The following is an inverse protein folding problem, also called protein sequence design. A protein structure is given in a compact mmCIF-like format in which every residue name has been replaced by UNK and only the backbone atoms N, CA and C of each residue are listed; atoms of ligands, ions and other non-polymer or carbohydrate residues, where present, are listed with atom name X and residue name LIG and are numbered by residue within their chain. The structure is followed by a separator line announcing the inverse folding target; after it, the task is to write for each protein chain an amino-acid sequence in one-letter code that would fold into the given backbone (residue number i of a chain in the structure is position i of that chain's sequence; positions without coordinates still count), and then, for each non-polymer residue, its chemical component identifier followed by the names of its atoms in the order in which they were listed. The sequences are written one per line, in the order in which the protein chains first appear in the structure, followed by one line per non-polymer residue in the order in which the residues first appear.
data_IF_532379529823
#
_entry.id   IF_532379529823
#
_cell.length_a   1.000
_cell.length_b   1.000
_cell.length_c   1.000
_cell.angle_alpha   90.00
_cell.angle_beta   90.00
_cell.angle_gamma   90.00
#
_symmetry.space_group_name_H-M   'P 1'
#
loop_
_entity.id
_entity.type
_entity.pdbx_description
1 polymer ?
#
# COMPACT_ATOMS: atom_id res chain seq x y z
N UNK A 1 -3.88 22.55 -5.79
CA UNK A 1 -2.88 22.52 -5.29
C UNK A 1 -3.09 21.96 -3.89
N UNK A 2 -2.65 20.80 -3.12
CA UNK A 2 -3.23 20.20 -2.00
C UNK A 2 -2.59 20.68 -1.23
N UNK A 3 -3.55 20.73 0.38
CA UNK A 3 -2.84 21.20 1.70
C UNK A 3 -1.68 20.52 1.81
N UNK A 4 0.41 20.48 1.42
CA UNK A 4 0.38 19.59 2.10
C UNK A 4 1.04 19.83 3.31
N UNK A 5 0.53 20.56 4.03
CA UNK A 5 0.27 20.12 5.49
C UNK A 5 -0.11 19.17 5.66
N UNK A 6 -1.02 18.72 5.46
CA UNK A 6 -1.87 17.54 5.87
C UNK A 6 -1.35 15.99 5.34
N UNK A 7 -1.26 16.59 3.97
CA UNK A 7 0.04 15.37 3.53
C UNK A 7 1.23 15.18 4.26
N UNK A 8 1.59 15.51 3.99
CA UNK A 8 3.27 15.57 5.36
C UNK A 8 2.85 14.58 6.72
N UNK A 9 1.32 15.07 7.00
CA UNK A 9 1.18 14.34 8.24
C UNK A 9 0.49 12.68 8.25
N UNK A 10 0.33 12.65 6.85
CA UNK A 10 0.10 11.18 6.38
C UNK A 10 1.16 10.64 5.63
N UNK A 11 2.11 10.57 5.60
CA UNK A 11 3.36 10.50 4.81
C UNK A 11 3.58 10.33 3.48
N UNK A 12 2.39 11.48 2.84
CA UNK A 12 2.11 11.19 1.46
C UNK A 12 2.82 11.98 0.47
N UNK A 13 3.49 13.24 1.34
CA UNK A 13 4.54 14.56 0.45
C UNK A 13 5.27 13.82 0.02
N UNK A 14 5.97 12.93 0.17
CA UNK A 14 7.07 12.25 -1.52
C UNK A 14 6.29 11.86 -2.30
N UNK A 15 4.77 11.81 -2.46
CA UNK A 15 4.79 11.37 -3.31
C UNK A 15 3.70 12.10 -4.30
N UNK A 16 3.29 13.51 -3.62
CA UNK A 16 2.69 14.86 -4.26
C UNK A 16 3.50 15.44 -5.29
N UNK A 17 4.89 14.80 -5.99
CA UNK A 17 5.80 14.95 -6.58
C UNK A 17 5.38 14.91 -8.65
N UNK A 18 5.55 15.69 -9.43
CA UNK A 18 4.72 16.20 -10.47
C UNK A 18 5.80 14.65 -11.24
N UNK A 19 4.76 14.35 -12.50
CA UNK A 19 4.67 12.94 -12.67
C UNK A 19 6.02 13.18 -13.54
N UNK A 20 6.86 11.56 -13.67
CA UNK A 20 8.29 11.77 -13.99
C UNK A 20 7.94 11.26 -15.60
N UNK A 21 8.16 12.11 -16.67
CA UNK A 21 7.98 11.25 -17.96
C UNK A 21 9.70 11.30 -18.84
N UNK A 22 9.67 10.86 -19.42
CA UNK A 22 11.42 10.69 -20.41
C UNK A 22 10.63 11.54 -21.79
N UNK A 23 11.23 12.90 -21.79
CA UNK A 23 11.39 13.68 -22.87
C UNK A 23 11.99 12.95 -23.64
N UNK A 24 11.69 13.39 -25.28
CA UNK A 24 12.64 13.50 -26.30
C UNK A 24 13.72 14.28 -26.02
N UNK A 25 15.34 13.73 -26.60
CA UNK A 25 16.27 14.09 -26.29
C UNK A 25 17.04 14.71 -24.19
N UNK A 26 15.95 13.64 -23.87
CA UNK A 26 16.33 13.42 -22.35
C UNK A 26 18.16 13.37 -22.13
N UNK A 27 18.40 13.79 -21.16
CA UNK A 27 20.27 14.11 -20.68
C UNK A 27 20.44 11.93 -19.79
N UNK A 28 21.09 11.79 -20.09
CA UNK A 28 21.77 10.50 -19.70
C UNK A 28 21.41 10.44 -18.21
N UNK A 29 21.70 11.42 -17.25
CA UNK A 29 21.22 11.48 -15.91
C UNK A 29 19.79 11.56 -15.62
N UNK A 30 18.86 12.29 -16.65
CA UNK A 30 17.41 12.28 -16.56
C UNK A 30 16.79 10.40 -16.68
N UNK A 31 17.75 9.44 -17.84
CA UNK A 31 17.01 8.41 -18.43
C UNK A 31 17.69 7.89 -16.94
N UNK A 32 18.36 7.98 -16.30
CA UNK A 32 19.24 6.75 -15.40
C UNK A 32 18.30 7.22 -13.85
N UNK A 33 17.71 8.69 -13.67
CA UNK A 33 16.79 9.37 -13.12
C UNK A 33 14.73 8.32 -12.71
N UNK A 34 14.65 8.28 -14.60
CA UNK A 34 14.08 7.19 -14.86
C UNK A 34 13.82 5.77 -14.32
N UNK A 35 15.18 5.38 -14.65
CA UNK A 35 15.47 3.48 -14.74
C UNK A 35 14.83 3.71 -12.85
N UNK A 36 16.27 4.26 -12.40
CA UNK A 36 15.61 4.52 -10.77
C UNK A 36 14.17 4.35 -10.66
N UNK A 37 13.43 4.69 -10.51
CA UNK A 37 12.09 5.67 -10.67
C UNK A 37 10.87 4.13 -10.90
N UNK A 38 11.28 3.89 -12.13
CA UNK A 38 10.56 2.60 -12.57
C UNK A 38 10.73 1.55 -11.22
N UNK A 39 12.19 1.16 -11.24
CA UNK A 39 12.84 0.26 -10.29
C UNK A 39 12.23 0.02 -8.79
N UNK A 40 11.63 1.53 -8.21
CA UNK A 40 11.59 1.95 -7.24
C UNK A 40 9.94 1.86 -7.02
N UNK A 41 9.18 1.67 -7.93
CA UNK A 41 8.41 2.33 -7.97
C UNK A 41 7.76 0.54 -8.08
N UNK A 42 7.58 -0.49 -9.37
CA UNK A 42 7.49 -1.50 -9.79
C UNK A 42 8.03 -2.74 -7.91
N UNK A 43 9.02 -2.52 -8.06
CA UNK A 43 9.84 -3.00 -6.69
C UNK A 43 9.27 -2.60 -5.46
N UNK A 44 8.51 -1.68 -5.57
CA UNK A 44 7.73 -1.42 -4.01
C UNK A 44 8.86 -0.93 -3.10
N UNK A 45 9.68 0.16 -3.49
CA UNK A 45 11.03 0.42 -2.81
C UNK A 45 11.96 -0.35 -2.36
N UNK A 46 11.89 -1.67 -2.53
CA UNK A 46 12.73 -3.09 -2.23
C UNK A 46 14.37 -2.23 -2.72
N UNK A 47 14.85 -3.13 -1.83
CA UNK A 47 16.92 -2.74 -2.07
C UNK A 47 17.76 -3.30 -3.31
N UNK A 48 17.70 -3.23 -4.37
CA UNK A 48 18.44 -3.26 -5.60
C UNK A 48 20.03 -3.44 -5.30
N UNK A 49 20.44 -5.07 -5.82
CA UNK A 49 21.33 -4.67 -5.75
C UNK A 49 22.56 -4.82 -7.59
N UNK A 50 23.43 -4.46 -7.36
CA UNK A 50 23.83 -4.33 -8.76
C UNK A 50 23.57 -5.66 -10.10
N UNK A 51 23.96 -6.76 -9.43
CA UNK A 51 23.63 -8.12 -9.71
C UNK A 51 22.47 -8.03 -10.21
N UNK A 52 21.58 -8.01 -9.10
CA UNK A 52 20.28 -7.97 -9.92
C UNK A 52 19.89 -7.10 -11.15
N UNK A 53 20.13 -6.06 -11.19
CA UNK A 53 19.74 -4.74 -12.73
C UNK A 53 19.41 -5.88 -13.89
N UNK A 54 18.79 -5.34 -14.23
CA UNK A 54 18.51 -5.95 -15.71
C UNK A 54 19.02 -5.05 -17.22
N UNK A 55 20.34 -5.16 -17.09
CA UNK A 55 21.43 -3.98 -17.80
C UNK A 55 20.61 -3.96 -19.70
N UNK A 56 20.61 -5.28 -19.73
CA UNK A 56 20.06 -5.16 -20.89
C UNK A 56 18.50 -4.74 -21.39
N UNK A 57 17.57 -4.62 -20.88
CA UNK A 57 16.39 -3.98 -20.84
C UNK A 57 16.82 -2.12 -20.54
N UNK A 58 17.82 -1.66 -19.57
CA UNK A 58 18.31 -0.54 -19.87
C UNK A 58 18.87 -0.31 -20.86
N UNK A 59 20.13 -0.80 -21.60
CA UNK A 59 20.46 -0.79 -22.94
C UNK A 59 19.68 -0.23 -24.05
N UNK A 60 18.40 -1.36 -23.76
CA UNK A 60 17.31 -1.28 -24.91
C UNK A 60 16.36 0.24 -24.75
N UNK A 61 16.09 0.86 -23.45
CA UNK A 61 15.74 2.18 -22.89
C UNK A 61 17.11 3.57 -23.36
N UNK A 62 17.99 2.78 -23.40
CA UNK A 62 19.08 3.95 -24.02
C UNK A 62 19.00 4.10 -25.27
N UNK A 63 18.76 3.26 -26.20
CA UNK A 63 18.68 3.10 -27.07
C UNK A 63 17.25 3.44 -27.98
N UNK A 64 16.33 3.30 -27.69
CA UNK A 64 15.13 4.03 -28.07
C UNK A 64 14.67 2.59 -28.47
N UNK A 65 14.90 1.74 -28.35
CA UNK A 65 14.16 0.49 -28.80
C UNK A 65 12.76 -0.13 -28.07
N UNK A 66 12.76 0.22 -26.92
CA UNK A 66 11.02 0.08 -25.60
C UNK A 66 11.36 1.35 -25.32
N UNK A 67 9.94 1.57 -24.51
CA UNK A 67 9.07 2.69 -24.44
C UNK A 67 9.45 2.24 -22.52
N UNK A 68 9.14 3.43 -21.17
CA UNK A 68 8.88 2.89 -20.00
C UNK A 68 8.06 1.99 -20.25
N UNK A 69 7.08 2.21 -20.32
CA UNK A 69 5.73 1.15 -20.50
C UNK A 69 6.24 -0.46 -20.46
N UNK A 70 7.04 -0.44 -21.68
CA UNK A 70 7.81 -1.23 -21.86
C UNK A 70 9.24 -2.23 -21.22
N UNK A 71 9.98 -1.40 -20.76
CA UNK A 71 10.12 -0.97 -19.57
C UNK A 71 10.17 -1.92 -18.16
N UNK A 72 8.81 -1.01 -17.68
CA UNK A 72 8.01 -1.56 -16.71
C UNK A 72 7.70 -2.71 -17.05
N UNK A 73 6.94 -3.27 -18.03
CA UNK A 73 6.90 -4.80 -18.62
C UNK A 73 7.74 -5.51 -18.28
N UNK A 74 8.94 -5.18 -18.81
CA UNK A 74 10.30 -6.26 -18.71
C UNK A 74 10.64 -6.35 -17.44
N UNK A 75 10.53 -5.11 -16.62
CA UNK A 75 10.79 -5.37 -15.04
C UNK A 75 9.65 -6.63 -14.14
N UNK A 76 8.41 -5.54 -14.32
CA UNK A 76 7.03 -6.88 -14.08
C UNK A 76 7.16 -8.38 -14.21
N UNK A 77 8.36 -8.89 -15.24
CA UNK A 77 8.26 -10.11 -15.90
C UNK A 77 9.13 -10.98 -15.86
N UNK A 78 10.33 -9.87 -14.91
CA UNK A 78 11.65 -10.96 -14.26
C UNK A 78 10.90 -11.40 -13.55
N UNK A 79 12.27 -12.74 -12.91
CA UNK A 79 12.34 -13.64 -12.21
C UNK A 79 12.84 -12.66 -10.87
N UNK A 80 12.95 -11.53 -11.01
CA UNK A 80 13.38 -11.03 -9.75
C UNK A 80 12.19 -10.17 -9.19
N UNK A 81 11.21 -9.88 -9.84
CA UNK A 81 9.63 -9.65 -9.28
C UNK A 81 8.66 -10.62 -9.01
N UNK A 82 9.02 -11.64 -9.89
CA UNK A 82 8.81 -13.16 -9.42
C UNK A 82 8.67 -13.69 -8.04
N UNK A 83 10.03 -13.67 -7.82
CA UNK A 83 10.52 -14.04 -6.19
C UNK A 83 10.32 -13.45 -5.30
N UNK A 84 10.41 -12.00 -5.42
CA UNK A 84 9.73 -10.73 -4.38
C UNK A 84 7.90 -10.93 -4.22
N UNK A 85 7.29 -10.96 -5.24
CA UNK A 85 6.32 -11.08 -5.11
C UNK A 85 5.29 -11.70 -5.31
N UNK A 86 5.62 -12.87 -6.11
CA UNK A 86 4.86 -13.93 -6.85
C UNK A 86 4.85 -15.23 -5.79
N UNK A 87 6.08 -15.72 -5.47
CA UNK A 87 6.55 -16.97 -5.15
C UNK A 87 6.56 -17.00 -3.51
N UNK A 88 6.66 -15.26 -2.85
CA UNK A 88 6.64 -15.48 -1.32
C UNK A 88 5.23 -14.95 -0.79
N UNK A 89 4.10 -14.68 -1.70
CA UNK A 89 3.11 -14.17 -0.96
C UNK A 89 1.90 -14.74 -1.50
N UNK A 90 0.62 -14.90 -0.91
CA UNK A 90 -0.75 -14.98 -1.48
C UNK A 90 -0.95 -14.60 -2.91
N UNK A 91 -2.02 -15.03 -3.99
CA UNK A 91 -2.56 -14.97 -4.75
C UNK A 91 -3.25 -13.28 -4.71
N UNK A 92 -3.83 -13.10 -3.49
CA UNK A 92 -4.71 -11.87 -3.52
C UNK A 92 -3.71 -10.79 -3.19
N UNK A 93 -2.59 -10.95 -2.20
CA UNK A 93 -1.45 -9.92 -1.95
C UNK A 93 -0.61 -9.63 -3.06
N UNK A 94 -0.70 -10.70 -4.06
CA UNK A 94 0.20 -10.47 -5.12
C UNK A 94 -0.62 -9.79 -6.14
N UNK A 95 -1.94 -9.57 -6.40
CA UNK A 95 -2.82 -8.83 -7.09
C UNK A 95 -3.00 -7.25 -6.48
N UNK A 96 -3.22 -7.26 -5.27
CA UNK A 96 -3.33 -6.10 -4.52
C UNK A 96 -1.73 -5.43 -4.60
N UNK A 97 -0.82 -6.23 -4.82
CA UNK A 97 0.79 -5.73 -5.32
C UNK A 97 0.69 -4.73 -6.73
N UNK A 98 -0.18 -5.88 -7.48
CA UNK A 98 -0.06 -5.56 -8.90
C UNK A 98 -0.77 -4.07 -9.30
N UNK A 99 -1.71 -4.06 -8.76
CA UNK A 99 -2.63 -2.53 -8.62
C UNK A 99 -1.93 -1.73 -7.92
N UNK A 100 -0.81 -2.03 -6.99
CA UNK A 100 0.23 -0.56 -6.45
C UNK A 100 0.89 -0.52 -7.04
N UNK A 101 1.34 -1.49 -8.28
CA UNK A 101 2.90 -1.35 -8.37
C UNK A 101 2.71 -0.48 -9.99
N UNK A 102 1.66 -1.16 -10.76
CA UNK A 102 1.79 -0.93 -12.05
C UNK A 102 0.47 0.24 -12.36
N UNK A 103 -0.57 -0.30 -11.67
CA UNK A 103 -1.64 1.20 -11.87
C UNK A 103 -1.32 2.02 -10.77
N UNK A 104 -0.93 2.30 -9.50
CA UNK A 104 -0.70 3.30 -8.72
C UNK A 104 -1.97 3.18 -8.02
N UNK A 105 -3.12 2.04 -7.80
CA UNK A 105 -4.25 2.22 -7.29
C UNK A 105 -4.43 1.55 -6.41
N UNK A 106 -5.27 1.16 -5.00
CA UNK A 106 -5.78 -0.32 -4.88
C UNK A 106 -6.96 -0.76 -6.07
N UNK A 107 -7.01 -1.91 -5.72
CA UNK A 107 -8.40 -2.90 -6.27
C UNK A 107 -10.07 -2.01 -5.72
N UNK A 108 -10.14 -1.57 -6.49
CA UNK A 108 -12.03 -1.09 -5.83
C UNK A 108 -13.38 -1.92 -5.50
N UNK A 109 -13.26 -3.29 -6.26
CA UNK A 109 -13.93 -4.24 -5.98
C UNK A 109 -13.16 -5.76 -5.80
N UNK A 110 -14.06 -6.49 -5.38
CA UNK A 110 -13.69 -7.89 -5.22
C UNK A 110 -13.70 -8.58 -6.71
N UNK A 111 -14.50 -7.93 -7.64
CA UNK A 111 -14.70 -8.40 -9.00
C UNK A 111 -13.87 -8.29 -9.62
N UNK A 112 -12.40 -7.26 -9.63
CA UNK A 112 -11.03 -6.67 -9.90
C UNK A 112 -10.37 -7.63 -9.80
N UNK A 113 -10.30 -8.47 -8.67
CA UNK A 113 -9.36 -9.63 -8.13
C UNK A 113 -10.10 -10.96 -8.45
N UNK A 114 -11.05 -10.81 -8.74
CA UNK A 114 -11.64 -12.10 -9.27
C UNK A 114 -11.04 -12.38 -10.36
N UNK A 115 -11.04 -11.25 -11.54
CA UNK A 115 -10.76 -11.08 -13.16
C UNK A 115 -9.59 -11.59 -13.06
N UNK A 116 -8.78 -11.01 -12.14
CA UNK A 116 -6.78 -11.51 -12.50
C UNK A 116 -7.15 -12.73 -11.91
N UNK A 117 -7.34 -13.43 -10.88
CA UNK A 117 -7.10 -14.44 -10.32
C UNK A 117 -7.85 -15.79 -11.64
N UNK A 118 -8.69 -15.14 -12.29
CA UNK A 118 -9.50 -16.12 -13.30
C UNK A 118 -8.37 -15.57 -14.25
N UNK A 119 -7.55 -15.02 -15.04
CA UNK A 119 -6.82 -14.44 -16.40
C UNK A 119 -5.07 -15.33 -15.52
N UNK A 120 -5.21 -15.31 -14.70
CA UNK A 120 -3.85 -15.88 -14.42
C UNK A 120 -4.19 -17.54 -14.33
N UNK A 121 -5.55 -17.75 -13.64
CA UNK A 121 -5.56 -19.59 -14.12
C UNK A 121 -5.66 -20.05 -15.07
N UNK A 122 -6.19 -19.00 -16.31
CA UNK A 122 -6.40 -19.25 -17.60
C UNK A 122 -5.39 -19.30 -18.73
N UNK A 123 -4.82 -18.01 -18.38
CA UNK A 123 -3.72 -17.79 -19.34
C UNK A 123 -2.54 -17.80 -18.87
N UNK A 124 -2.15 -17.75 -17.36
CA UNK A 124 -0.32 -18.41 -16.88
C UNK A 124 -0.24 -16.55 -16.53
N UNK A 125 1.03 -16.35 -15.69
CA UNK A 125 1.71 -15.16 -15.22
C UNK A 125 2.02 -14.21 -16.03
N UNK A 126 2.59 -14.19 -17.47
CA UNK A 126 2.93 -12.76 -18.08
C UNK A 126 1.62 -12.68 -18.85
N UNK A 127 0.46 -13.41 -18.74
CA UNK A 127 -0.94 -12.43 -19.67
C UNK A 127 -1.84 -11.84 -18.69
N UNK A 128 -1.58 -12.15 -17.19
CA UNK A 128 -1.70 -11.98 -16.38
C UNK A 128 -1.11 -10.05 -16.03
N UNK A 129 0.06 -10.13 -15.91
CA UNK A 129 0.98 -8.80 -16.31
C UNK A 129 0.81 -8.35 -16.94
N UNK A 130 0.88 -8.92 -18.50
CA UNK A 130 0.15 -7.80 -19.56
C UNK A 130 -1.64 -7.07 -19.60
N UNK A 131 -1.93 -7.84 -18.73
CA UNK A 131 -3.76 -7.40 -18.35
C UNK A 131 -3.80 -5.79 -17.60
N UNK A 132 -2.35 -5.75 -16.79
CA UNK A 132 -2.78 -4.62 -16.27
C UNK A 132 -1.56 -3.57 -17.37
N UNK A 133 -1.15 -4.06 -17.99
CA UNK A 133 -0.12 -2.72 -18.48
C UNK A 133 -0.50 -2.50 -20.10
N UNK A 134 -1.53 -3.56 -20.64
CA UNK A 134 -2.59 -2.91 -21.74
C UNK A 134 -4.20 -2.41 -21.37
N UNK A 135 -4.04 -2.10 -20.90
CA UNK A 135 -5.48 -1.57 -20.21
C UNK A 135 -5.50 -0.07 -20.26
N UNK A 136 -6.70 0.23 -21.15
CA UNK A 136 -7.17 1.78 -21.58
C UNK A 136 -6.55 2.43 -20.16
N UNK A 137 -6.64 1.73 -19.34
CA UNK A 137 -6.71 2.86 -17.40
C UNK A 137 -5.24 3.40 -17.41
N UNK A 138 -3.87 1.95 -17.88
CA UNK A 138 -2.78 2.46 -17.88
C UNK A 138 -2.14 3.31 -18.91
N UNK A 139 -2.93 3.19 -19.60
CA UNK A 139 -2.68 4.28 -21.61
C UNK A 139 -2.90 5.66 -20.95
N UNK A 140 -4.35 5.67 -20.58
CA UNK A 140 -4.39 6.89 -20.09
C UNK A 140 -4.48 7.52 -19.21
N UNK A 141 -3.56 7.11 -18.17
CA UNK A 141 -2.70 7.35 -16.80
C UNK A 141 -1.64 8.01 -16.95
N UNK A 142 -0.43 6.88 -17.59
CA UNK A 142 0.45 7.22 -17.62
C UNK A 142 0.89 7.46 -19.03
N UNK A 143 0.14 6.67 -20.16
CA UNK A 143 1.23 7.01 -21.70
C UNK A 143 2.13 5.78 -21.65
N UNK A 144 3.21 5.90 -22.53
CA UNK A 144 3.61 5.23 -22.69
C UNK A 144 5.21 5.73 -22.34
N UNK A 145 5.55 7.33 -21.95
CA UNK A 145 6.50 7.73 -21.49
C UNK A 145 6.82 8.00 -19.69
N UNK A 146 5.16 7.88 -19.32
CA UNK A 146 5.48 8.87 -17.70
C UNK A 146 5.55 7.24 -16.68
N UNK A 147 6.30 7.19 -15.79
CA UNK A 147 6.73 6.04 -15.12
C UNK A 147 5.42 5.92 -13.89
N UNK A 148 4.92 4.76 -13.64
CA UNK A 148 3.77 4.65 -13.03
C UNK A 148 4.08 5.16 -11.40
N UNK A 149 3.07 6.12 -10.80
CA UNK A 149 3.12 6.52 -9.59
C UNK A 149 1.57 6.57 -8.61
N UNK A 150 1.99 7.09 -7.00
CA UNK A 150 0.50 6.33 -7.07
C UNK A 150 -0.43 7.51 -6.93
N UNK A 151 -2.13 7.14 -7.44
CA UNK A 151 -2.77 8.01 -8.19
C UNK A 151 -3.88 8.47 -7.16
N UNK A 152 -4.23 7.35 -6.26
CA UNK A 152 -4.78 7.21 -5.32
C UNK A 152 -4.63 7.95 -4.05
N UNK A 153 -4.00 8.87 -4.04
CA UNK A 153 -3.25 9.52 -3.06
C UNK A 153 -4.03 11.60 -3.53
N UNK A 154 -4.73 11.38 -4.56
CA UNK A 154 -5.88 12.32 -4.37
C UNK A 154 -7.18 12.10 -4.66
N UNK A 155 -8.59 12.60 -4.86
CA UNK A 155 -9.48 12.22 -5.08
C UNK A 155 -9.46 12.61 -6.98
N UNK A 156 -10.13 11.61 -7.54
CA UNK A 156 -10.42 11.66 -9.17
C UNK A 156 -11.62 11.37 -8.76
N UNK A 157 -12.38 12.33 -10.37
CA UNK A 157 -13.60 12.07 -10.30
C UNK A 157 -14.12 10.83 -11.39
N UNK A 158 -14.87 10.05 -10.68
CA UNK A 158 -15.60 8.80 -10.92
C UNK A 158 -15.22 7.75 -10.16
N UNK A 159 -14.20 7.48 -8.91
CA UNK A 159 -13.47 6.50 -8.41
C UNK A 159 -14.13 6.73 -7.00
N UNK A 160 -14.71 5.67 -6.30
CA UNK A 160 -15.11 5.54 -4.96
C UNK A 160 -13.83 6.31 -4.24
N UNK A 161 -14.27 7.39 -3.16
CA UNK A 161 -13.51 7.67 -2.42
C UNK A 161 -12.50 6.71 -1.18
N UNK A 162 -13.58 5.16 -1.10
CA UNK A 162 -12.44 4.39 -0.11
C UNK A 162 -11.43 3.96 -1.10
N UNK A 163 -11.27 4.11 -2.45
CA UNK A 163 -9.67 3.82 -2.44
C UNK A 163 -8.52 5.14 -2.26
N UNK A 164 -9.04 5.82 -1.60
CA UNK A 164 -8.15 6.54 -0.75
C UNK A 164 -7.65 5.92 0.32
N UNK A 165 -8.92 5.58 0.81
CA UNK A 165 -8.11 4.81 2.75
C UNK A 165 -7.49 3.91 2.35
N UNK A 166 -7.97 2.60 1.05
CA UNK A 166 -7.70 1.39 0.58
C UNK A 166 -5.68 1.58 0.20
N UNK A 167 -5.54 2.61 -0.98
CA UNK A 167 -4.45 3.03 -0.77
C UNK A 167 -3.74 3.57 0.67
N UNK A 168 -3.95 4.45 1.30
CA UNK A 168 -3.22 4.54 2.32
C UNK A 168 -3.16 3.18 3.45
N UNK A 169 -3.66 1.58 2.84
CA UNK A 169 -3.53 0.84 3.50
C UNK A 169 -2.07 -0.37 3.40
N UNK A 170 -2.03 0.49 2.03
CA UNK A 170 -0.92 -0.59 0.93
C UNK A 170 -0.05 0.74 0.93
N UNK A 171 -0.02 1.52 0.92
CA UNK A 171 1.15 3.20 0.72
C UNK A 171 1.21 3.45 2.30
N UNK A 172 2.25 3.17 2.87
CA UNK A 172 2.82 3.67 4.44
C UNK A 172 3.71 4.15 4.47
N UNK A 173 4.13 5.10 3.54
CA UNK A 173 5.13 6.28 3.13
C UNK A 173 6.49 5.85 2.83
N UNK A 174 7.27 6.99 2.38
CA UNK A 174 8.37 7.03 1.11
C UNK A 174 9.33 5.91 1.77
N UNK A 175 9.75 5.88 3.32
CA UNK A 175 10.88 4.74 4.26
C UNK A 175 10.29 3.30 4.21
N UNK A 176 9.04 2.91 3.56
CA UNK A 176 8.53 1.27 3.55
C UNK A 176 9.09 0.79 2.53
N UNK A 177 8.39 -0.65 2.58
CA UNK A 177 9.10 -1.21 1.42
C UNK A 177 8.10 -2.73 1.53
N UNK A 178 7.86 -3.58 0.50
CA UNK A 178 6.55 -4.33 -0.02
C UNK A 178 6.76 -5.23 0.45
N UNK A 179 7.73 -5.43 1.03
CA UNK A 179 8.15 -7.62 1.19
C UNK A 179 7.08 -8.06 1.84
N UNK A 180 6.24 -7.27 2.49
CA UNK A 180 4.85 -8.12 3.63
C UNK A 180 4.36 -9.02 2.46
N UNK A 181 4.09 -10.15 3.23
CA UNK A 181 3.60 -11.27 2.23
C UNK A 181 2.00 -11.32 2.46
N UNK A 182 1.30 -10.67 3.64
CA UNK A 182 -0.11 -10.42 4.24
C UNK A 182 -0.93 -10.17 2.99
N UNK A 183 -1.77 -10.22 2.56
CA UNK A 183 -2.75 -9.40 2.08
C UNK A 183 -3.53 -8.40 2.88
N UNK A 184 -3.73 -7.15 2.89
CA UNK A 184 -3.78 -5.80 3.59
C UNK A 184 -5.75 -5.41 3.49
N UNK A 185 -5.98 -5.99 2.34
CA UNK A 185 -7.30 -5.32 1.64
C UNK A 185 -8.05 -6.47 1.52
N UNK A 186 -7.67 -8.09 1.76
CA UNK A 186 -8.91 -8.94 1.73
C UNK A 186 -10.33 -8.78 2.15
N UNK A 187 -10.50 -8.49 4.33
CA UNK A 187 -11.29 -8.30 4.78
C UNK A 187 -12.04 -7.48 4.43
N UNK A 188 -11.65 -6.08 4.27
CA UNK A 188 -12.28 -4.63 3.56
C UNK A 188 -12.88 -4.93 2.25
N UNK A 189 -12.33 -5.37 1.02
CA UNK A 189 -12.82 -6.07 -0.18
C UNK A 189 -13.74 -6.96 0.19
N UNK A 190 -13.87 -8.08 0.59
CA UNK A 190 -15.00 -9.21 0.79
C UNK A 190 -15.63 -8.43 1.59
N UNK A 191 -16.09 -7.40 2.43
CA UNK A 191 -16.77 -7.30 3.55
C UNK A 191 -17.48 -6.01 2.55
N UNK A 192 -16.72 -5.26 1.50
CA UNK A 192 -16.87 -3.82 0.71
C UNK A 192 -17.00 -2.71 2.37
N UNK A 193 -16.45 -3.04 3.31
CA UNK A 193 -15.98 -1.68 4.24
C UNK A 193 -14.87 -0.59 4.07
N UNK A 194 -15.18 0.13 4.66
CA UNK A 194 -14.13 1.40 4.13
C UNK A 194 -12.83 0.94 5.38
N UNK A 195 -11.54 0.95 5.20
CA UNK A 195 -10.25 0.88 5.75
C UNK A 195 -10.21 2.72 6.53
N UNK A 196 -9.81 1.97 8.03
CA UNK A 196 -9.45 3.22 8.74
C UNK A 196 -8.03 4.01 8.22
N UNK A 197 -8.11 5.14 7.91
CA UNK A 197 -7.14 5.83 7.42
C UNK A 197 -6.22 5.74 9.46
N UNK A 198 -4.75 5.11 9.13
CA UNK A 198 -4.00 5.08 10.66
C UNK A 198 -2.79 5.82 9.87
N UNK A 199 -2.26 7.02 10.46
CA UNK A 199 -1.33 8.07 9.79
C UNK A 199 0.09 7.12 10.25
N UNK A 200 1.14 7.43 9.64
CA UNK A 200 2.48 6.64 10.16
C UNK A 200 3.11 6.85 11.35
N UNK A 201 3.59 5.95 11.60
CA UNK A 201 3.74 6.15 13.14
C UNK A 201 4.73 7.37 13.78
N UNK A 202 4.56 8.38 14.32
CA UNK A 202 5.02 9.17 14.50
C UNK A 202 6.11 9.09 16.12
N UNK A 203 6.95 8.99 16.01
CA UNK A 203 7.84 8.94 16.92
C UNK A 203 7.57 9.81 18.60
N UNK A 204 6.96 9.25 19.74
CA UNK A 204 6.36 9.92 20.91
C UNK A 204 7.09 11.23 21.15
N UNK A 205 7.49 12.06 20.17
CA UNK A 205 8.58 13.29 20.34
C UNK A 205 7.62 14.76 19.57
N UNK A 206 6.73 14.80 19.37
CA UNK A 206 6.06 16.29 19.11
C UNK A 206 4.60 16.48 19.08
N UNK A 207 4.58 17.13 19.95
CA UNK A 207 3.14 17.94 20.40
C UNK A 207 1.50 17.30 20.37
N UNK A 208 1.45 16.70 21.59
CA UNK A 208 -0.03 16.19 22.02
C UNK A 208 -0.06 16.10 23.17
N UNK A 209 -1.03 17.48 23.63
CA UNK A 209 -2.03 17.04 25.00
C UNK A 209 -2.62 15.86 24.89
N UNK A 210 -2.08 15.09 25.61
CA UNK A 210 -2.72 13.47 25.95
C UNK A 210 -4.15 13.36 26.15
N UNK A 211 -4.71 14.57 26.60
CA UNK A 211 -5.73 14.71 27.79
C UNK A 211 -6.90 14.80 26.84
N UNK A 212 -7.23 14.83 25.57
CA UNK A 212 -8.32 14.47 24.47
C UNK A 212 -8.12 13.74 23.89
N UNK A 213 -7.24 12.80 24.24
CA UNK A 213 -7.00 11.47 23.46
C UNK A 213 -8.03 10.68 23.52
N UNK A 214 -8.51 9.53 22.59
CA UNK A 214 -8.97 8.47 23.08
C UNK A 214 -8.15 7.03 22.93
N UNK A 215 -8.29 6.25 23.54
CA UNK A 215 -7.57 4.92 23.57
C UNK A 215 -8.62 3.49 23.25
N UNK A 216 -8.30 3.04 22.75
CA UNK A 216 -8.93 1.78 22.70
C UNK A 216 -7.96 0.18 23.43
N UNK A 217 -8.38 0.39 24.17
CA UNK A 217 -7.78 -0.79 25.18
C UNK A 217 -8.36 -2.01 25.14
N UNK A 218 -7.51 -2.91 24.67
CA UNK A 218 -7.69 -4.50 24.37
C UNK A 218 -7.58 -5.06 25.81
N UNK A 219 -8.37 -6.28 26.20
CA UNK A 219 -8.09 -6.90 27.69
C UNK A 219 -8.74 -8.42 27.44
N UNK A 220 -8.24 -9.05 28.23
CA UNK A 220 -9.25 -10.74 28.90
C UNK A 220 -9.91 -10.37 29.71
N UNK A 221 -10.73 -10.89 29.52
CA UNK A 221 -11.94 -10.91 31.04
C UNK A 221 -11.03 -12.17 31.64
N UNK A 222 -11.69 -12.15 33.47
CA UNK A 222 -11.34 -13.28 34.00
C UNK A 222 -12.20 -14.52 33.58
N UNK A 223 -11.84 -15.67 33.75
CA UNK A 223 -12.67 -17.10 33.56
C UNK A 223 -14.60 -17.10 33.82
N UNK A 224 -14.72 -16.57 35.20
CA UNK A 224 -16.30 -16.04 35.38
C UNK A 224 -16.50 -15.26 34.54
N UNK A 225 -16.54 -14.34 34.17
CA UNK A 225 -16.77 -13.08 33.61
C UNK A 225 -16.93 -13.69 31.62
N UNK A 226 -16.29 -13.90 31.33
CA UNK A 226 -15.68 -15.20 29.78
C UNK A 226 -16.68 -16.31 29.85
N UNK A 227 -17.16 -16.96 30.86
CA UNK A 227 -18.42 -17.68 30.79
C UNK A 227 -19.52 -16.89 30.32
N UNK A 228 -19.89 -15.29 31.54
CA UNK A 228 -21.19 -15.36 31.26
C UNK A 228 -21.32 -14.32 30.17
N UNK A 229 -20.50 -13.73 29.49
CA UNK A 229 -20.17 -12.80 28.24
C UNK A 229 -20.29 -13.43 26.91
N UNK A 230 -19.74 -14.69 26.93
CA UNK A 230 -19.56 -16.12 26.03
C UNK A 230 -17.80 -15.07 25.27
N UNK A 231 -16.94 -14.12 25.58
CA UNK A 231 -16.30 -13.54 25.02
C UNK A 231 -14.95 -13.19 25.95
N UNK A 232 -13.86 -13.87 25.50
CA UNK A 232 -12.55 -14.74 26.39
C UNK A 232 -11.62 -12.89 26.40
N UNK A 233 -11.89 -12.12 25.00
CA UNK A 233 -11.51 -10.65 24.59
C UNK A 233 -12.20 -9.93 24.58
N UNK A 234 -12.25 -8.21 25.41
CA UNK A 234 -13.04 -7.45 24.87
C UNK A 234 -12.15 -6.13 24.76
N UNK A 235 -13.05 -5.36 23.78
CA UNK A 235 -12.39 -4.11 23.94
C UNK A 235 -13.10 -2.81 24.60
N UNK A 236 -12.70 -1.62 24.76
CA UNK A 236 -13.15 -0.51 24.89
C UNK A 236 -12.56 0.89 25.03
N UNK A 237 -13.29 1.62 24.12
CA UNK A 237 -12.76 2.70 23.71
C UNK A 237 -12.83 3.96 25.10
N UNK A 238 -11.82 4.69 25.66
CA UNK A 238 -12.33 5.55 26.81
C UNK A 238 -11.39 6.52 26.64
N UNK A 239 -11.40 7.95 26.97
CA UNK A 239 -10.98 9.11 27.40
C UNK A 239 -9.33 8.84 28.11
N UNK A 240 -8.57 9.61 27.84
CA UNK A 240 -7.25 9.89 28.58
C UNK A 240 -7.75 10.22 30.19
N UNK A 241 -8.59 11.20 30.53
CA UNK A 241 -8.98 11.13 31.81
C UNK A 241 -9.76 10.03 32.40
N UNK A 242 -10.31 9.00 31.83
CA UNK A 242 -10.60 8.25 32.52
C UNK A 242 -10.07 6.75 32.63
N UNK A 243 -8.81 6.75 31.68
CA UNK A 243 -8.13 5.98 31.27
C UNK A 243 -7.45 4.71 32.97
N UNK A 244 -7.22 5.94 33.74
CA UNK A 244 -6.75 5.50 34.94
C UNK A 244 -8.34 4.76 35.96
N UNK A 245 -9.33 5.04 35.86
CA UNK A 245 -10.45 4.51 36.60
C UNK A 245 -10.79 3.15 35.85
N UNK A 246 -10.62 2.87 34.32
CA UNK A 246 -10.97 1.67 33.29
C UNK A 246 -9.53 0.51 33.60
N UNK A 247 -8.65 1.19 33.82
CA UNK A 247 -7.63 -0.13 34.72
C UNK A 247 -7.64 -0.32 36.03
N UNK A 248 -8.24 0.45 36.71
CA UNK A 248 -8.52 0.01 38.45
C UNK A 248 -9.97 -1.18 37.83
N UNK A 249 -10.64 -0.71 36.99
CA UNK A 249 -11.83 -1.51 36.73
C UNK A 249 -11.45 -3.09 36.38
N UNK A 250 -10.95 -3.14 35.43
CA UNK A 250 -10.29 -4.07 34.48
C UNK A 250 -9.75 -5.35 35.56
N UNK A 251 -8.83 -4.40 36.17
CA UNK A 251 -7.68 -4.80 37.20
C UNK A 251 -8.66 -5.44 38.26
N UNK A 252 -9.42 -5.05 38.51
CA UNK A 252 -10.56 -5.50 40.36
C UNK A 252 -11.36 -6.55 39.42
N UNK A 253 -12.11 -6.32 37.97
CA UNK A 253 -12.78 -7.73 37.49
C UNK A 253 -11.78 -8.72 37.43
N UNK A 254 -10.16 -8.86 37.30
CA UNK A 254 -9.61 -10.13 36.98
C UNK A 254 -9.27 -9.88 36.10
N UNK A 255 -9.23 -8.88 34.78
CA UNK A 255 -8.69 -8.99 33.81
C UNK A 255 -7.66 -8.63 33.63
N UNK A 256 -6.97 -8.96 32.20
CA UNK A 256 -5.28 -8.35 31.89
C UNK A 256 -5.47 -8.02 30.63
N UNK A 257 -4.95 -6.58 30.76
CA UNK A 257 -4.57 -5.96 29.31
C UNK A 257 -3.58 -6.62 28.76
N UNK A 258 -3.73 -6.29 26.98
CA UNK A 258 -3.70 -7.28 25.82
C UNK A 258 -2.57 -6.08 25.06
N UNK A 259 -3.23 -5.18 24.55
CA UNK A 259 -2.94 -4.07 24.03
C UNK A 259 -3.69 -2.65 24.36
N UNK A 260 -3.18 -1.42 23.93
CA UNK A 260 -3.64 -0.23 24.15
C UNK A 260 -3.23 0.90 22.58
N UNK A 261 -4.12 1.09 22.34
CA UNK A 261 -3.76 1.73 21.24
C UNK A 261 -4.56 3.01 20.91
N UNK A 262 -4.20 4.51 20.39
CA UNK A 262 -4.55 5.48 20.57
C UNK A 262 -5.71 5.13 19.47
N UNK A 263 -6.68 6.20 19.27
CA UNK A 263 -8.03 5.94 18.57
C UNK A 263 -8.10 7.43 17.96
N UNK A 264 -8.19 7.92 16.65
CA UNK A 264 -8.53 9.00 15.94
C UNK A 264 -9.73 9.50 16.16
#
# INVERSE_FOLDING_TARGET
MGNLTRSATLGLDAFECDPLELRPFATEDDLQTVIRAVYKQVLGNEHIMESDQLSSAEAQLRNGNITVRELVRVVAKSELYKKLFFHSSSQYRFIELNFKHLLGRPPQDQAEITEHVQIYNTKGYEAEIDSYIDSNEYIQNFSEYTVPYPRSIRTQVGIKTEGFNRMFSLLRGSPTNDSDTQAKLISSLAANMSTTITPPAIGNGAASSNLDKRFRIVYSTSTAAARLNKFSKTERVVNYSQMSQQFQNIHKCGGKIISITEVL
#
